data_IF_061715009601
#
_entry.id   IF_061715009601
#
_cell.length_a   1.000
_cell.length_b   1.000
_cell.length_c   1.000
_cell.angle_alpha   90.00
_cell.angle_beta   90.00
_cell.angle_gamma   90.00
#
_symmetry.space_group_name_H-M   'P 1'
#
loop_
_entity.id
_entity.type
_entity.pdbx_description
1 polymer ?
#
# COMPACT_ATOMS: atom_id res chain seq x y z
N UNK A 1 -4.32 -2.21 -11.89
CA UNK A 1 -5.25 -0.70 -11.49
C UNK A 1 -4.02 0.60 -11.13
N UNK A 2 -3.04 0.40 -10.66
CA UNK A 2 -2.24 2.20 -10.96
C UNK A 2 -1.80 2.21 -11.74
N UNK A 3 -1.10 1.34 -12.99
CA UNK A 3 -1.08 1.77 -14.59
C UNK A 3 -1.80 1.73 -15.05
N UNK A 4 -2.83 1.31 -15.02
CA UNK A 4 -4.20 1.23 -15.92
C UNK A 4 -5.09 2.30 -15.76
N UNK A 5 -4.87 3.24 -14.64
CA UNK A 5 -5.55 4.24 -14.36
C UNK A 5 -4.48 5.85 -14.41
N UNK A 6 -3.24 5.47 -14.72
CA UNK A 6 -1.98 6.48 -14.68
C UNK A 6 -1.58 6.86 -13.51
N UNK A 7 -1.82 6.12 -11.96
CA UNK A 7 -1.64 6.62 -11.33
C UNK A 7 -0.36 6.22 -10.48
N UNK A 8 1.00 6.03 -12.09
CA UNK A 8 2.11 6.17 -11.36
C UNK A 8 2.72 7.33 -11.53
N UNK A 9 2.23 8.45 -10.42
CA UNK A 9 2.90 9.59 -10.56
C UNK A 9 3.65 9.86 -9.34
N UNK A 10 4.30 9.11 -9.00
CA UNK A 10 5.77 8.68 -8.16
C UNK A 10 5.77 9.93 -7.23
N UNK A 11 4.81 10.26 -6.31
CA UNK A 11 4.40 11.33 -5.42
C UNK A 11 5.13 11.80 -4.53
N UNK A 12 6.08 12.80 -4.42
CA UNK A 12 6.86 12.92 -3.28
C UNK A 12 6.13 13.37 -2.12
N UNK A 13 5.04 14.06 -1.83
CA UNK A 13 4.02 14.08 -0.83
C UNK A 13 3.61 12.71 0.29
N UNK A 14 3.51 13.28 1.75
CA UNK A 14 3.53 12.48 2.95
C UNK A 14 1.94 11.97 2.59
N UNK A 15 1.45 10.33 2.66
CA UNK A 15 0.67 9.81 2.10
C UNK A 15 0.30 9.50 3.57
N UNK A 16 -0.93 9.06 3.84
CA UNK A 16 -1.97 8.31 4.54
C UNK A 16 -2.64 6.97 4.34
N UNK A 17 -2.46 6.28 4.54
CA UNK A 17 -3.26 4.87 4.38
C UNK A 17 -3.90 4.32 5.26
N UNK A 18 -5.37 3.94 4.98
CA UNK A 18 -5.60 2.91 5.62
C UNK A 18 -6.37 1.53 4.70
N UNK A 19 -5.89 1.02 5.52
CA UNK A 19 -6.37 -0.76 4.24
C UNK A 19 -7.34 -1.48 5.19
N UNK A 20 -7.67 -1.80 4.61
CA UNK A 20 -9.70 -2.62 4.67
C UNK A 20 -9.24 -4.39 4.68
N UNK A 21 -8.58 -5.06 5.55
CA UNK A 21 -8.37 -6.43 5.08
C UNK A 21 -9.53 -7.58 5.22
N UNK A 22 -10.39 -7.41 4.21
CA UNK A 22 -11.71 -8.57 4.44
C UNK A 22 -11.29 -9.86 3.68
N UNK A 23 -10.35 -10.67 4.85
CA UNK A 23 -10.10 -12.07 4.53
C UNK A 23 -11.13 -13.08 4.34
N UNK A 24 -11.35 -13.93 2.99
CA UNK A 24 -12.12 -14.90 2.66
C UNK A 24 -12.43 -15.87 3.80
N UNK A 25 -11.50 -15.98 4.14
CA UNK A 25 -11.43 -17.11 5.33
C UNK A 25 -10.90 -16.94 6.67
N UNK A 26 -11.59 -17.52 8.06
CA UNK A 26 -11.17 -17.03 9.47
C UNK A 26 -9.64 -18.00 9.87
N UNK A 27 -8.69 -17.96 8.67
CA UNK A 27 -6.96 -18.53 9.59
C UNK A 27 -6.74 -17.36 10.18
N UNK A 28 -5.73 -17.32 10.84
CA UNK A 28 -5.30 -16.47 11.51
C UNK A 28 -3.95 -16.49 10.15
N UNK A 29 -3.81 -15.07 10.29
CA UNK A 29 -2.83 -14.57 9.03
C UNK A 29 -2.09 -13.13 10.02
N UNK A 30 -0.83 -13.55 9.57
CA UNK A 30 -0.03 -12.25 9.73
C UNK A 30 -0.22 -11.03 9.59
N UNK A 31 -0.93 -9.97 9.97
CA UNK A 31 -1.46 -8.54 9.11
C UNK A 31 -0.33 -7.68 8.66
N UNK A 32 1.05 -8.16 9.67
CA UNK A 32 2.14 -7.24 9.51
C UNK A 32 2.81 -7.54 7.65
N UNK A 33 2.19 -9.31 7.27
CA UNK A 33 2.59 -9.54 5.90
C UNK A 33 1.83 -8.59 4.73
N UNK A 34 0.82 -8.47 5.27
CA UNK A 34 -0.05 -8.06 4.31
C UNK A 34 0.35 -6.57 4.24
N UNK A 35 0.42 -5.80 4.97
CA UNK A 35 0.86 -3.98 5.06
C UNK A 35 2.14 -4.16 4.00
N UNK A 36 3.38 -4.79 4.23
CA UNK A 36 4.73 -5.00 3.41
C UNK A 36 4.13 -5.45 2.20
N UNK A 37 3.22 -6.10 1.89
CA UNK A 37 2.99 -6.54 0.61
C UNK A 37 2.07 -5.39 -0.28
N UNK A 38 1.62 -4.59 0.27
CA UNK A 38 0.72 -3.61 -0.10
C UNK A 38 1.90 -2.27 -0.73
N UNK A 39 2.25 -2.29 0.50
CA UNK A 39 3.54 -1.14 -0.01
C UNK A 39 4.56 -1.18 -0.74
N UNK A 40 4.93 -2.37 -0.81
CA UNK A 40 6.24 -2.86 -1.73
C UNK A 40 5.53 -3.39 -3.27
N UNK A 41 4.08 -3.51 -3.27
CA UNK A 41 3.49 -3.39 -4.43
C UNK A 41 3.46 -1.68 -5.11
N UNK A 42 2.94 -1.05 -4.08
CA UNK A 42 2.82 0.63 -4.30
C UNK A 42 4.26 1.13 -5.00
N UNK A 43 5.02 1.66 -4.58
CA UNK A 43 6.26 1.80 -4.59
C UNK A 43 6.68 0.98 -5.65
N UNK A 44 6.55 -0.47 -6.06
CA UNK A 44 6.83 -0.73 -7.39
C UNK A 44 5.98 -0.67 -8.75
N UNK A 45 4.70 -0.04 -8.66
CA UNK A 45 3.76 0.23 -9.36
C UNK A 45 3.70 1.60 -9.95
N UNK A 46 5.13 2.32 -8.96
CA UNK A 46 5.13 3.97 -9.14
C UNK A 46 4.19 4.63 -8.96
N UNK A 47 3.49 4.48 -7.62
CA UNK A 47 2.69 5.44 -7.28
C UNK A 47 3.37 6.62 -5.88
N UNK A 48 4.38 5.95 -5.04
CA UNK A 48 4.72 6.70 -3.89
C UNK A 48 6.46 6.43 -4.54
N UNK A 49 7.09 7.54 -4.02
CA UNK A 49 8.83 6.65 -3.76
C UNK A 49 9.24 6.07 -3.19
N UNK A 50 8.98 6.10 -1.86
CA UNK A 50 9.10 5.24 -0.73
C UNK A 50 8.37 5.64 -0.19
N UNK A 51 8.03 4.05 1.09
CA UNK A 51 7.28 3.95 2.18
C UNK A 51 7.60 4.84 3.29
N UNK A 52 8.47 5.58 3.21
CA UNK A 52 8.51 6.31 4.57
C UNK A 52 8.04 7.65 4.06
N UNK A 53 7.13 7.17 3.27
CA UNK A 53 6.25 8.65 3.19
C UNK A 53 4.87 8.72 3.88
N UNK A 54 4.89 7.52 4.16
CA UNK A 54 3.44 6.79 4.88
C UNK A 54 3.40 7.52 5.91
N UNK A 55 2.49 8.45 6.74
CA UNK A 55 2.47 8.88 8.09
C UNK A 55 1.62 8.14 8.58
N UNK A 56 0.78 7.56 8.72
CA UNK A 56 0.08 7.09 9.16
C UNK A 56 -0.61 6.07 8.31
N UNK A 57 -0.82 4.88 9.65
CA UNK A 57 -1.72 3.89 8.24
C UNK A 57 -2.63 3.02 9.74
N UNK A 58 -3.54 3.26 9.16
CA UNK A 58 -5.12 2.39 10.31
C UNK A 58 -5.59 1.66 9.20
#
# INVERSE_FOLDING_TARGET
IIQQQHLDINTPARLKISIIANAPDKRCRDLDNLQKAVFDSLTHAGFMLDDEQIDDFR
#
